data_IF_519796179915
#
_entry.id   IF_519796179915
#
_cell.length_a   1.000
_cell.length_b   1.000
_cell.length_c   1.000
_cell.angle_alpha   90.00
_cell.angle_beta   90.00
_cell.angle_gamma   90.00
#
_symmetry.space_group_name_H-M   'P 1'
#
loop_
_entity.id
_entity.type
_entity.pdbx_description
1 polymer ?
#
# COMPACT_ATOMS: atom_id res chain seq x y z
N UNK A 1 40.82 19.01 -2.57
CA UNK A 1 40.01 19.48 -1.93
C UNK A 1 38.83 19.55 -1.83
N UNK A 2 37.96 18.93 -1.18
CA UNK A 2 36.03 18.89 -1.97
C UNK A 2 35.40 19.90 -1.04
N UNK A 3 35.27 20.53 -1.93
CA UNK A 3 34.33 21.38 -2.01
C UNK A 3 33.08 21.24 -1.16
N UNK A 4 33.26 21.54 0.33
CA UNK A 4 32.38 21.92 1.39
C UNK A 4 31.98 23.08 1.08
N UNK A 5 30.49 23.20 0.33
CA UNK A 5 30.04 24.57 -0.11
C UNK A 5 29.69 24.72 1.20
N UNK A 6 30.21 26.03 2.16
CA UNK A 6 30.05 26.45 3.33
C UNK A 6 28.94 28.25 2.82
N UNK A 7 27.77 27.56 3.42
CA UNK A 7 26.59 28.31 2.92
C UNK A 7 27.04 29.56 3.64
N UNK A 8 26.87 30.84 2.57
CA UNK A 8 27.51 32.26 2.90
C UNK A 8 27.25 32.83 4.10
N UNK A 9 25.33 32.37 4.96
CA UNK A 9 24.32 32.71 5.64
C UNK A 9 24.06 31.40 6.66
N UNK A 10 25.43 31.02 7.48
CA UNK A 10 24.91 30.13 8.56
C UNK A 10 23.47 29.77 9.51
N UNK A 11 23.39 31.10 9.63
CA UNK A 11 22.25 31.34 10.78
C UNK A 11 20.85 30.67 9.53
N UNK A 12 21.08 31.24 8.25
CA UNK A 12 19.99 31.38 7.49
C UNK A 12 20.02 29.49 7.13
N UNK A 13 20.81 28.97 6.92
CA UNK A 13 20.64 27.47 6.70
C UNK A 13 19.92 26.52 7.97
N UNK A 14 20.53 27.06 9.17
CA UNK A 14 19.78 26.81 10.39
C UNK A 14 18.64 26.60 10.72
N UNK A 15 17.82 28.35 9.96
CA UNK A 15 16.42 28.07 10.32
C UNK A 15 15.82 27.67 9.21
N UNK A 16 16.37 27.31 7.74
CA UNK A 16 15.46 26.13 7.11
C UNK A 16 15.49 24.89 7.14
N UNK A 17 16.80 24.22 8.19
CA UNK A 17 17.00 23.13 8.78
C UNK A 17 15.90 22.78 9.63
N UNK A 18 15.77 23.54 10.42
CA UNK A 18 14.41 23.99 12.13
C UNK A 18 13.29 23.80 11.05
N UNK A 19 12.78 24.86 9.99
CA UNK A 19 11.62 25.05 9.36
C UNK A 19 11.23 23.60 8.53
N UNK A 20 12.49 22.88 7.72
CA UNK A 20 12.44 21.72 7.43
C UNK A 20 11.72 20.46 8.26
N UNK A 21 12.48 20.55 9.52
CA UNK A 21 11.97 19.72 10.43
C UNK A 21 10.39 20.07 11.05
N UNK A 22 10.14 20.68 11.25
CA UNK A 22 9.07 21.22 11.72
C UNK A 22 7.58 20.71 10.63
N UNK A 23 8.02 20.94 9.46
CA UNK A 23 7.48 20.83 8.38
C UNK A 23 7.32 19.10 8.01
N UNK A 24 8.04 18.62 8.02
CA UNK A 24 8.30 16.99 8.70
C UNK A 24 7.31 16.32 9.50
N UNK A 25 7.66 17.49 10.62
CA UNK A 25 6.63 16.19 11.84
C UNK A 25 5.30 16.87 11.95
N UNK A 26 4.94 17.68 11.36
CA UNK A 26 3.92 18.43 11.15
C UNK A 26 3.38 17.09 10.09
N UNK A 27 3.83 16.55 9.30
CA UNK A 27 2.74 15.92 7.97
C UNK A 27 2.45 14.50 8.31
N UNK A 28 3.98 14.01 9.27
CA UNK A 28 4.61 12.83 9.65
C UNK A 28 2.86 12.46 10.72
N UNK A 29 2.27 13.81 11.82
CA UNK A 29 1.40 13.38 13.00
C UNK A 29 0.01 13.57 11.87
N UNK A 30 -0.14 13.85 10.76
CA UNK A 30 -1.49 13.93 9.99
C UNK A 30 -1.74 12.83 9.43
N UNK A 31 -0.02 12.45 8.60
CA UNK A 31 -0.46 10.81 7.95
C UNK A 31 -0.57 9.52 8.95
N UNK A 32 -0.25 9.79 10.43
CA UNK A 32 -0.17 8.84 11.40
C UNK A 32 -2.03 8.96 11.78
N UNK A 33 -2.69 10.17 11.76
CA UNK A 33 -4.04 10.22 12.02
C UNK A 33 -4.89 9.87 11.11
N UNK A 34 -4.09 9.91 9.95
CA UNK A 34 -4.71 9.78 8.42
C UNK A 34 -5.07 7.68 8.42
N UNK A 35 -3.69 7.37 8.55
CA UNK A 35 -3.42 5.46 8.73
C UNK A 35 -4.24 5.11 9.63
N UNK A 36 -4.10 5.48 10.71
CA UNK A 36 -5.04 4.95 12.09
C UNK A 36 -6.78 4.75 11.76
N UNK A 37 -6.79 6.11 11.30
CA UNK A 37 -8.44 5.85 10.90
C UNK A 37 -8.89 4.70 9.78
N UNK A 38 -8.15 4.97 8.99
CA UNK A 38 -8.19 3.86 7.89
C UNK A 38 -8.42 2.46 8.53
N UNK A 39 -7.06 2.01 9.39
CA UNK A 39 -7.40 0.76 9.69
C UNK A 39 -8.76 0.53 10.63
N UNK A 40 -9.12 1.42 11.28
CA UNK A 40 -9.87 1.82 12.43
C UNK A 40 -11.54 1.58 11.58
N UNK A 41 -11.34 1.87 9.83
CA UNK A 41 -12.42 1.61 8.91
C UNK A 41 -12.64 0.05 9.22
N UNK A 42 -11.69 -0.35 8.00
CA UNK A 42 -11.01 -1.75 7.52
C UNK A 42 -11.53 -2.36 8.89
N UNK A 43 -11.47 -2.64 10.61
CA UNK A 43 -11.43 -3.02 11.19
C UNK A 43 -13.05 -3.67 11.75
N UNK A 44 -13.62 -2.26 11.23
CA UNK A 44 -15.15 -2.11 11.39
C UNK A 44 -16.01 -2.57 10.63
N UNK A 45 -15.46 -3.11 9.27
CA UNK A 45 -15.91 -3.87 8.29
C UNK A 45 -15.61 -5.05 8.06
N UNK A 46 -14.78 -5.41 9.04
CA UNK A 46 -14.36 -6.62 9.51
C UNK A 46 -13.22 -7.47 8.47
N UNK A 47 -12.28 -6.54 8.04
CA UNK A 47 -11.27 -6.87 7.71
C UNK A 47 -9.67 -7.07 7.78
N UNK A 48 -10.22 -6.74 9.11
CA UNK A 48 -8.76 -6.70 10.15
C UNK A 48 -9.26 -7.10 11.20
N UNK A 49 -7.95 -7.21 12.36
CA UNK A 49 -8.60 -7.98 13.62
C UNK A 49 -9.09 -6.30 14.43
N UNK A 50 -10.02 -7.15 15.49
CA UNK A 50 -10.38 -5.73 16.24
C UNK A 50 -9.31 -5.11 17.34
N UNK A 51 -8.45 -5.34 17.23
CA UNK A 51 -7.23 -4.72 17.79
C UNK A 51 -7.50 -3.35 17.30
N UNK A 52 -7.31 -3.23 15.83
CA UNK A 52 -7.75 -1.76 15.10
C UNK A 52 -9.04 -1.07 15.70
N UNK A 53 -9.92 -1.53 15.57
CA UNK A 53 -11.40 -0.96 16.30
C UNK A 53 -11.60 -0.47 17.20
N UNK A 54 -10.58 -0.48 18.11
CA UNK A 54 -10.76 -0.22 19.50
C UNK A 54 -10.48 1.26 19.61
N UNK A 55 -11.45 2.41 20.45
CA UNK A 55 -10.92 3.77 20.52
C UNK A 55 -11.02 3.42 22.41
N UNK A 56 -10.06 4.68 22.62
CA UNK A 56 -9.76 5.02 23.82
C UNK A 56 -10.37 6.01 24.66
N UNK A 57 -11.18 5.41 25.82
CA UNK A 57 -12.65 6.04 26.33
C UNK A 57 -12.48 7.52 26.40
N UNK A 58 -11.25 8.18 26.36
CA UNK A 58 -11.19 9.38 27.17
C UNK A 58 -10.84 10.30 25.63
N UNK A 59 -9.85 10.01 24.68
CA UNK A 59 -9.94 10.69 23.54
C UNK A 59 -10.75 10.08 22.24
N UNK A 60 -11.63 9.20 22.34
CA UNK A 60 -11.94 8.91 20.76
C UNK A 60 -11.35 8.40 20.24
N UNK A 61 -10.13 8.41 19.87
CA UNK A 61 -8.91 7.92 19.02
C UNK A 61 -8.53 6.45 19.25
N UNK A 62 -8.18 5.72 17.97
CA UNK A 62 -7.27 4.58 18.33
C UNK A 62 -6.20 4.44 19.04
N UNK A 63 -5.99 4.63 20.03
CA UNK A 63 -4.68 4.92 20.62
C UNK A 63 -3.72 3.41 20.52
N UNK A 64 -3.72 2.70 20.57
CA UNK A 64 -3.64 1.23 20.54
C UNK A 64 -3.30 1.02 19.10
N UNK A 65 -3.93 1.16 18.28
CA UNK A 65 -3.25 1.29 16.68
C UNK A 65 -2.06 2.48 16.90
N UNK A 66 -2.80 3.66 16.96
CA UNK A 66 -1.54 4.60 16.92
C UNK A 66 -0.37 4.01 17.49
N UNK A 67 -0.25 3.16 18.76
CA UNK A 67 1.36 3.10 19.75
C UNK A 67 1.60 1.82 18.91
N UNK A 68 0.76 0.73 17.91
CA UNK A 68 1.17 -0.66 17.47
C UNK A 68 1.75 0.26 16.12
N UNK A 69 1.40 1.33 15.32
CA UNK A 69 2.25 1.94 14.27
C UNK A 69 3.20 2.58 14.99
N UNK A 70 3.38 3.18 15.65
CA UNK A 70 4.40 4.08 16.39
C UNK A 70 5.70 3.02 16.26
N UNK A 71 5.68 1.82 16.98
CA UNK A 71 6.83 0.84 16.81
C UNK A 71 6.98 0.60 15.76
N UNK A 72 5.76 -0.12 15.05
CA UNK A 72 6.33 -0.44 13.54
C UNK A 72 7.40 0.40 12.49
N UNK A 73 6.70 1.99 12.43
CA UNK A 73 7.11 2.77 11.66
C UNK A 73 8.67 3.22 12.19
N UNK A 74 8.67 3.40 13.83
CA UNK A 74 9.77 3.49 14.46
C UNK A 74 11.38 2.51 14.10
N UNK A 75 10.91 0.97 14.04
CA UNK A 75 11.90 0.22 13.75
C UNK A 75 12.05 0.27 12.02
N UNK A 76 11.49 0.53 11.18
CA UNK A 76 11.44 0.69 9.73
C UNK A 76 12.27 1.89 9.00
N UNK A 77 12.02 2.54 10.22
CA UNK A 77 12.76 3.78 9.11
C UNK A 77 14.04 3.95 10.22
N UNK A 78 14.69 2.99 11.08
CA UNK A 78 15.66 2.97 11.30
C UNK A 78 16.45 1.84 10.51
N UNK A 79 15.54 0.76 9.46
CA UNK A 79 16.05 -0.11 8.80
C UNK A 79 16.22 0.15 7.11
N UNK A 80 15.13 0.72 6.67
CA UNK A 80 14.95 1.16 5.63
C UNK A 80 15.43 2.70 5.07
N UNK A 81 16.24 2.29 3.95
CA UNK A 81 16.86 3.68 2.90
C UNK A 81 15.80 5.11 3.20
N UNK A 82 16.45 6.02 2.86
CA UNK A 82 14.97 6.97 3.12
C UNK A 82 14.70 7.33 1.00
N UNK A 83 15.68 6.52 0.22
CA UNK A 83 15.46 6.57 -0.86
C UNK A 83 14.08 5.27 -1.20
N UNK A 84 14.83 4.77 -0.42
CA UNK A 84 14.19 3.59 -0.88
C UNK A 84 12.62 3.78 -0.08
N UNK A 85 12.19 4.41 1.09
CA UNK A 85 11.22 4.77 0.98
C UNK A 85 10.60 5.79 0.70
N UNK A 86 10.97 6.81 -0.26
CA UNK A 86 10.12 8.07 -0.87
C UNK A 86 10.11 7.19 -2.27
N UNK A 87 10.25 6.21 -2.67
CA UNK A 87 10.32 5.45 -3.79
C UNK A 87 8.68 4.72 -3.28
N UNK A 88 8.92 4.13 -2.29
CA UNK A 88 7.44 3.14 -2.05
C UNK A 88 6.48 4.04 -1.47
N UNK A 89 6.50 5.26 -1.27
CA UNK A 89 5.54 6.60 -0.54
C UNK A 89 5.00 6.86 -1.99
N UNK A 90 5.76 7.33 -3.28
CA UNK A 90 5.25 7.41 -4.80
C UNK A 90 4.84 6.76 -5.51
N UNK A 91 4.77 5.32 -6.00
CA UNK A 91 4.23 4.30 -6.73
C UNK A 91 3.33 3.88 -5.19
N UNK A 92 2.82 3.96 -3.91
CA UNK A 92 2.14 3.68 -2.85
C UNK A 92 0.87 4.73 -3.10
N UNK A 93 1.07 6.00 -3.19
CA UNK A 93 0.22 7.10 -3.49
C UNK A 93 -0.28 7.19 -4.92
N UNK A 94 0.54 6.91 -5.63
CA UNK A 94 -0.14 7.10 -7.23
C UNK A 94 -0.91 5.62 -7.16
N UNK A 95 -0.77 4.47 -6.93
CA UNK A 95 -1.38 3.58 -7.07
C UNK A 95 -2.88 3.70 -6.47
N UNK A 96 -2.77 4.32 -5.22
CA UNK A 96 -4.36 4.72 -4.39
C UNK A 96 -4.78 5.57 -5.39
N UNK A 97 -4.41 6.75 -5.75
CA UNK A 97 -5.52 7.60 -6.83
C UNK A 97 -5.54 6.90 -7.85
N UNK A 98 -4.65 6.07 -9.03
CA UNK A 98 -5.70 5.06 -9.49
C UNK A 98 -6.44 4.90 -9.41
N UNK A 99 -6.51 4.01 -8.20
CA UNK A 99 -8.03 2.70 -7.59
C UNK A 99 -9.25 4.02 -7.27
N UNK A 100 -8.59 5.45 -6.78
CA UNK A 100 -10.00 6.46 -6.47
C UNK A 100 -10.25 6.96 -8.14
N UNK A 101 -9.60 6.75 -8.82
CA UNK A 101 -9.92 7.06 -10.40
C UNK A 101 -10.98 6.19 -10.76
N UNK A 102 -10.76 5.33 -10.58
CA UNK A 102 -11.36 3.53 -11.15
C UNK A 102 -12.61 3.43 -10.15
N UNK A 103 -12.45 4.27 -8.84
CA UNK A 103 -13.65 4.03 -8.09
C UNK A 103 -14.51 4.94 -8.19
N UNK A 104 -14.34 5.82 -8.82
CA UNK A 104 -15.22 6.96 -8.85
C UNK A 104 -15.63 6.78 -10.33
N UNK A 105 -15.69 5.95 -10.92
CA UNK A 105 -16.23 5.83 -11.98
C UNK A 105 -17.01 4.71 -12.39
N UNK A 106 -16.94 3.25 -11.33
CA UNK A 106 -17.37 2.01 -10.78
C UNK A 106 -18.62 2.68 -10.34
N UNK A 107 -18.32 3.55 -9.09
CA UNK A 107 -19.81 4.24 -8.30
C UNK A 107 -20.24 4.70 -8.87
N UNK A 108 -19.97 5.71 -10.26
CA UNK A 108 -21.05 6.32 -10.41
C UNK A 108 -22.04 5.32 -11.68
N UNK A 109 -21.33 4.21 -11.92
CA UNK A 109 -21.95 3.42 -12.71
C UNK A 109 -22.86 1.98 -11.83
N UNK A 110 -22.36 1.87 -11.00
CA UNK A 110 -23.24 0.99 -10.23
C UNK A 110 -24.70 1.72 -9.08
N UNK A 111 -24.36 2.82 -8.94
CA UNK A 111 -24.95 3.78 -7.83
C UNK A 111 -25.14 5.38 -7.93
N UNK A 112 -25.95 5.14 -9.60
CA UNK A 112 -26.43 6.57 -10.14
C UNK A 112 -26.86 7.64 -9.45
N UNK A 113 -27.40 7.07 -8.00
CA UNK A 113 -28.73 7.83 -7.26
C UNK A 113 -27.92 7.99 -6.16
N UNK A 114 -27.06 7.23 -5.14
CA UNK A 114 -26.35 7.72 -4.09
C UNK A 114 -26.27 9.70 -3.34
N UNK A 115 -27.04 9.90 -2.61
CA UNK A 115 -26.64 10.71 -2.42
C UNK A 115 -25.19 11.66 -1.73
N UNK A 116 -24.84 12.53 -2.56
CA UNK A 116 -23.04 12.95 -3.20
C UNK A 116 -23.31 14.53 -2.29
N UNK A 117 -22.64 15.03 -1.26
CA UNK A 117 -21.59 16.09 -0.90
C UNK A 117 -21.18 16.75 -2.25
N UNK A 118 -20.96 16.23 -3.00
CA UNK A 118 -19.78 16.72 -4.59
C UNK A 118 -20.39 15.81 -5.68
N UNK A 119 -20.54 16.41 -6.77
CA UNK A 119 -20.89 15.83 -8.03
C UNK A 119 -19.18 16.17 -9.21
N UNK A 120 -18.84 15.19 -8.98
CA UNK A 120 -17.50 15.38 -9.91
C UNK A 120 -17.82 15.73 -11.30
N UNK A 121 -17.54 16.88 -12.35
CA UNK A 121 -18.19 17.19 -13.18
C UNK A 121 -17.39 15.97 -14.52
N UNK A 122 -18.06 16.10 -15.58
CA UNK A 122 -17.52 15.47 -16.78
C UNK A 122 -17.15 13.93 -16.44
N UNK A 123 -17.53 12.98 -15.61
CA UNK A 123 -17.48 11.51 -15.40
C UNK A 123 -17.90 10.87 -16.80
N UNK A 124 -17.13 9.92 -17.28
CA UNK A 124 -16.22 9.31 -16.74
C UNK A 124 -14.84 10.33 -17.15
N UNK A 125 -14.82 10.89 -18.04
CA UNK A 125 -13.97 11.49 -18.71
C UNK A 125 -12.40 12.11 -17.50
N UNK A 126 -12.80 12.99 -16.84
CA UNK A 126 -11.80 13.49 -15.50
C UNK A 126 -11.28 12.36 -14.98
N UNK A 127 -12.06 11.55 -14.29
CA UNK A 127 -11.48 10.74 -13.72
C UNK A 127 -10.40 9.51 -14.47
N UNK A 128 -11.05 9.15 -15.71
CA UNK A 128 -10.10 8.48 -16.45
C UNK A 128 -8.79 9.19 -17.00
N UNK A 129 -9.06 10.45 -17.09
CA UNK A 129 -8.06 10.92 -17.34
C UNK A 129 -6.58 11.16 -16.15
N UNK A 130 -7.65 11.01 -14.53
CA UNK A 130 -6.33 10.96 -13.81
C UNK A 130 -5.94 9.84 -13.24
N UNK A 131 -6.49 8.88 -13.80
CA UNK A 131 -6.41 7.35 -13.97
C UNK A 131 -5.04 7.07 -15.06
N UNK A 132 -4.83 7.44 -16.16
CA UNK A 132 -4.02 8.03 -17.23
C UNK A 132 -2.64 8.53 -16.54
N UNK A 133 -3.16 9.45 -16.09
CA UNK A 133 -1.76 10.13 -15.73
C UNK A 133 -0.93 9.22 -14.34
N UNK A 134 -1.89 9.38 -13.87
CA UNK A 134 -1.32 8.50 -12.64
C UNK A 134 -0.36 7.15 -12.80
N UNK A 135 -0.88 6.39 -13.68
CA UNK A 135 -0.47 4.83 -14.64
C UNK A 135 0.80 5.15 -14.99
N UNK A 136 0.25 6.28 -16.13
CA UNK A 136 1.87 6.89 -17.08
C UNK A 136 2.89 7.56 -15.97
N UNK A 137 2.43 8.20 -14.61
CA UNK A 137 3.75 8.51 -14.09
C UNK A 137 3.96 7.40 -13.51
N UNK A 138 3.49 6.59 -12.45
CA UNK A 138 4.21 5.02 -12.57
C UNK A 138 4.84 4.21 -13.03
N UNK A 139 4.59 4.51 -14.59
CA UNK A 139 5.69 3.42 -15.69
C UNK A 139 7.35 4.09 -15.48
N UNK A 140 7.46 6.01 -15.14
CA UNK A 140 8.69 6.14 -15.21
C UNK A 140 9.53 5.56 -13.68
N UNK A 141 8.74 4.94 -13.02
CA UNK A 141 9.81 4.79 -11.94
C UNK A 141 10.35 2.60 -12.14
N UNK A 142 11.55 3.06 -10.70
CA UNK A 142 12.20 1.54 -11.22
C UNK A 142 11.31 0.76 -10.76
N UNK A 143 11.71 -0.81 -11.81
CA UNK A 143 11.75 -1.75 -11.84
C UNK A 143 11.20 -2.42 -10.21
N UNK A 144 12.28 -2.32 -9.76
CA UNK A 144 12.11 -3.01 -8.01
C UNK A 144 11.37 -1.99 -7.44
N UNK A 145 10.72 -0.79 -7.37
CA UNK A 145 9.67 -0.30 -6.92
C UNK A 145 8.37 -0.85 -7.09
N UNK A 146 7.97 -1.38 -8.35
CA UNK A 146 6.99 -2.03 -9.40
C UNK A 146 6.87 -3.36 -7.92
N UNK A 147 8.20 -4.28 -7.92
CA UNK A 147 8.27 -5.50 -7.28
C UNK A 147 8.18 -4.95 -5.81
N UNK A 148 8.21 -4.06 -5.15
CA UNK A 148 7.82 -3.77 -3.89
C UNK A 148 6.73 -3.88 -3.53
N UNK A 149 5.39 -3.14 -4.69
CA UNK A 149 4.49 -2.48 -4.62
C UNK A 149 3.41 -3.94 -4.58
N UNK A 150 3.70 -4.72 -5.72
CA UNK A 150 3.47 -6.23 -5.81
C UNK A 150 3.63 -6.99 -4.43
N UNK A 151 4.90 -7.04 -4.06
CA UNK A 151 5.26 -7.51 -2.69
C UNK A 151 4.10 -6.77 -1.61
N UNK A 152 3.84 -5.69 -1.23
CA UNK A 152 3.00 -5.44 -0.41
C UNK A 152 1.61 -5.33 -0.59
N UNK A 153 0.75 -5.54 -1.67
CA UNK A 153 -0.43 -6.42 -2.51
C UNK A 153 -0.16 -7.33 -2.13
N UNK A 154 0.48 -8.25 -2.11
CA UNK A 154 0.67 -9.80 -1.55
C UNK A 154 0.43 -10.11 0.09
N UNK A 155 0.99 -9.14 0.78
CA UNK A 155 0.79 -9.29 1.93
C UNK A 155 -0.54 -8.82 2.25
N UNK A 156 -0.80 -7.95 1.41
CA UNK A 156 -2.21 -7.28 2.01
C UNK A 156 -3.47 -8.58 1.67
N UNK A 157 -3.57 -9.56 0.45
CA UNK A 157 -4.27 -10.38 0.05
C UNK A 157 -4.17 -11.76 0.97
N UNK A 158 -3.01 -11.91 1.86
CA UNK A 158 -3.09 -12.97 2.62
C UNK A 158 -3.66 -12.29 3.97
N UNK A 159 -3.58 -11.51 4.53
CA UNK A 159 -4.30 -10.93 5.46
C UNK A 159 -5.47 -10.81 5.11
N UNK A 160 -5.87 -10.33 3.96
CA UNK A 160 -7.34 -10.23 3.70
C UNK A 160 -7.77 -11.80 3.44
N UNK A 161 -7.12 -12.90 2.90
CA UNK A 161 -7.91 -14.14 3.14
C UNK A 161 -8.04 -14.74 4.38
N UNK A 162 -6.82 -14.61 5.33
CA UNK A 162 -6.79 -15.34 6.74
C UNK A 162 -7.57 -14.92 7.38
N UNK A 163 -8.23 -13.75 7.36
CA UNK A 163 -8.99 -12.69 8.86
C UNK A 163 -10.06 -12.60 7.71
N UNK A 164 -10.35 -11.51 6.55
CA UNK A 164 -11.18 -10.51 5.96
C UNK A 164 -12.43 -11.61 5.10
N UNK A 165 -11.91 -12.57 4.79
CA UNK A 165 -12.96 -13.68 4.14
C UNK A 165 -13.97 -14.01 5.06
N UNK A 166 -13.70 -14.15 6.24
CA UNK A 166 -14.21 -15.34 7.36
C UNK A 166 -15.33 -13.94 8.38
N UNK A 167 -14.37 -12.59 8.26
CA UNK A 167 -14.87 -11.82 9.58
C UNK A 167 -15.92 -10.37 8.48
N UNK A 168 -15.65 -10.54 7.15
CA UNK A 168 -15.98 -9.06 5.94
C UNK A 168 -18.11 -8.94 6.71
N UNK A 169 -18.30 -7.66 6.94
CA UNK A 169 -19.62 -7.60 6.88
C UNK A 169 -20.16 -7.27 5.48
N UNK A 170 -19.04 -6.99 4.65
CA UNK A 170 -20.16 -6.64 3.27
C UNK A 170 -20.40 -8.34 2.15
N UNK A 171 -20.04 -8.91 2.62
CA UNK A 171 -20.09 -10.37 1.87
C UNK A 171 -21.43 -11.32 2.29
N UNK A 172 -22.37 -11.52 1.69
CA UNK A 172 -23.44 -12.98 1.69
C UNK A 172 -22.80 -13.61 1.12
N UNK A 173 -23.13 -15.00 1.90
CA UNK A 173 -22.36 -16.02 1.83
C UNK A 173 -22.18 -17.27 0.83
N UNK A 174 -22.93 -16.53 -0.51
CA UNK A 174 -22.99 -17.51 -1.76
C UNK A 174 -21.55 -16.42 -2.70
N UNK A 175 -21.22 -14.71 -2.74
CA UNK A 175 -20.45 -14.19 -3.47
C UNK A 175 -19.11 -14.58 -2.53
N UNK A 176 -19.30 -14.82 -1.28
CA UNK A 176 -17.62 -15.50 -0.36
C UNK A 176 -17.32 -16.66 -1.23
N UNK A 177 -17.74 -17.22 -1.77
CA UNK A 177 -16.93 -18.75 -2.33
C UNK A 177 -16.55 -18.06 -3.80
N UNK A 178 -17.18 -17.58 -4.55
CA UNK A 178 -16.47 -17.15 -5.84
C UNK A 178 -15.79 -16.29 -5.66
N UNK A 179 -15.82 -15.06 -4.58
CA UNK A 179 -14.88 -14.08 -4.26
C UNK A 179 -13.19 -14.69 -3.71
N UNK A 180 -13.46 -15.50 -2.97
CA UNK A 180 -12.14 -16.24 -2.61
C UNK A 180 -11.45 -16.98 -3.99
N UNK A 181 -11.96 -17.71 -4.42
CA UNK A 181 -11.44 -18.55 -5.76
C UNK A 181 -10.99 -17.39 -6.61
N UNK A 182 -11.60 -15.94 -6.81
CA UNK A 182 -10.74 -15.08 -7.80
C UNK A 182 -9.97 -14.56 -7.22
N UNK A 183 -9.75 -14.30 -5.60
CA UNK A 183 -8.88 -13.37 -5.32
C UNK A 183 -7.53 -14.55 -4.96
N UNK A 184 -7.63 -15.75 -5.14
CA UNK A 184 -6.61 -16.90 -5.16
C UNK A 184 -6.33 -16.57 -6.60
N UNK A 185 -6.67 -16.83 -7.30
CA UNK A 185 -5.99 -16.27 -8.69
C UNK A 185 -5.47 -15.72 -9.14
N UNK A 186 -5.78 -14.44 -8.71
CA UNK A 186 -5.27 -13.20 -8.73
C UNK A 186 -4.21 -13.08 -7.98
N UNK A 187 -4.20 -13.70 -6.60
CA UNK A 187 -2.43 -14.00 -6.15
C UNK A 187 -1.36 -14.47 -6.77
N UNK A 188 -2.05 -15.72 -7.11
CA UNK A 188 -1.28 -16.68 -7.73
C UNK A 188 -0.24 -15.91 -9.01
N UNK A 189 -1.38 -15.45 -9.82
CA UNK A 189 -1.19 -14.72 -11.05
C UNK A 189 -0.10 -13.39 -10.18
N UNK A 190 -0.43 -12.55 -9.48
CA UNK A 190 0.47 -11.91 -9.00
C UNK A 190 1.97 -12.45 -8.25
N UNK A 191 2.02 -13.46 -7.84
CA UNK A 191 2.93 -13.93 -7.46
C UNK A 191 4.05 -14.33 -8.44
N UNK A 192 3.30 -15.16 -9.52
CA UNK A 192 4.18 -15.28 -10.79
C UNK A 192 4.71 -14.41 -12.14
N UNK A 193 4.23 -12.79 -11.56
CA UNK A 193 4.63 -11.97 -12.19
C UNK A 193 5.85 -11.46 -11.47
N UNK A 194 5.30 -11.29 -9.99
CA UNK A 194 6.85 -10.82 -9.49
C UNK A 194 8.01 -12.03 -9.67
N UNK A 195 7.76 -12.93 -9.71
CA UNK A 195 8.97 -13.95 -10.24
C UNK A 195 9.98 -13.90 -11.77
N UNK A 196 8.72 -13.42 -12.72
CA UNK A 196 8.98 -13.21 -13.45
C UNK A 196 10.48 -11.81 -13.85
N UNK A 197 9.37 -11.17 -12.87
CA UNK A 197 10.05 -9.20 -13.28
C UNK A 197 11.45 -9.45 -12.04
N UNK A 198 11.32 -10.60 -11.17
CA UNK A 198 12.75 -10.69 -10.64
C UNK A 198 13.97 -11.61 -11.56
N UNK A 199 13.03 -12.74 -12.20
CA UNK A 199 13.97 -12.65 -12.95
C UNK A 199 14.63 -12.30 -14.29
N UNK A 200 13.83 -11.21 -14.79
CA UNK A 200 13.94 -10.78 -16.02
C UNK A 200 14.94 -9.15 -15.42
N UNK A 201 14.84 -8.70 -14.09
CA UNK A 201 15.75 -7.90 -13.54
C UNK A 201 16.89 -7.99 -13.28
N UNK A 202 17.50 -9.59 -13.08
CA UNK A 202 18.39 -10.30 -12.80
C UNK A 202 19.59 -10.40 -14.19
N UNK A 203 18.94 -10.69 -15.34
CA UNK A 203 19.42 -10.50 -16.35
C UNK A 203 19.59 -9.39 -17.14
N UNK A 204 19.30 -7.96 -16.81
CA UNK A 204 19.25 -6.57 -17.14
C UNK A 204 20.36 -5.79 -16.42
N UNK A 205 20.44 -6.15 -15.00
CA UNK A 205 21.11 -4.73 -14.17
C UNK A 205 22.61 -5.39 -13.55
N UNK A 206 22.55 -6.87 -13.58
CA UNK A 206 24.07 -7.41 -13.82
C UNK A 206 24.46 -7.69 -11.70
N UNK A 207 25.38 -8.37 -11.16
CA UNK A 207 25.13 -9.48 -10.28
C UNK A 207 25.17 -8.73 -8.47
N UNK A 208 25.68 -7.18 -8.66
CA UNK A 208 26.17 -6.57 -7.88
C UNK A 208 25.04 -6.13 -6.73
N UNK A 209 24.32 -5.20 -6.97
CA UNK A 209 23.46 -4.33 -5.75
C UNK A 209 22.13 -4.94 -5.57
N UNK A 210 21.37 -6.29 -6.27
CA UNK A 210 20.01 -6.22 -6.43
C UNK A 210 19.03 -7.48 -5.65
N UNK A 211 20.73 -8.67 -5.70
CA UNK A 211 20.40 -9.85 -5.07
C UNK A 211 19.19 -10.36 -4.21
N UNK A 212 19.13 -9.41 -2.93
CA UNK A 212 18.85 -9.78 -1.60
C UNK A 212 17.13 -9.47 -1.90
N UNK A 213 17.04 -8.76 -2.68
CA UNK A 213 15.29 -8.03 -2.91
C UNK A 213 14.98 -9.22 -4.04
N UNK A 214 15.37 -9.28 -4.45
CA UNK A 214 15.17 -10.66 -5.88
C UNK A 214 15.02 -11.90 -5.53
N UNK A 215 15.91 -12.27 -4.38
CA UNK A 215 16.06 -13.88 -3.86
C UNK A 215 14.35 -13.46 -2.64
N UNK A 216 14.84 -12.45 -2.25
CA UNK A 216 12.99 -12.29 -0.98
C UNK A 216 11.73 -12.32 -1.89
N UNK A 217 12.26 -11.66 -3.24
CA UNK A 217 10.52 -11.28 -4.05
C UNK A 217 10.10 -12.64 -4.10
N UNK A 218 11.17 -13.40 -4.63
CA UNK A 218 11.16 -14.90 -5.42
C UNK A 218 10.34 -16.35 -3.99
N UNK A 219 11.40 -15.94 -3.32
CA UNK A 219 11.10 -16.81 -2.20
C UNK A 219 9.56 -16.62 -1.12
N UNK A 220 9.13 -15.16 -1.29
CA UNK A 220 7.93 -14.53 -1.16
C UNK A 220 6.69 -15.42 -1.85
N UNK A 221 7.08 -14.97 -3.41
CA UNK A 221 6.04 -15.78 -4.34
C UNK A 221 5.90 -16.90 -4.46
N UNK A 222 7.05 -17.55 -4.27
CA UNK A 222 7.05 -19.15 -4.46
C UNK A 222 5.85 -19.50 -2.79
N UNK A 223 6.25 -19.39 -1.73
CA UNK A 223 5.80 -19.07 -0.72
C UNK A 223 3.80 -18.94 -0.65
N UNK A 224 3.69 -17.72 -0.99
CA UNK A 224 2.79 -17.47 -1.61
C UNK A 224 1.50 -18.30 -2.46
N UNK A 225 2.47 -18.72 -3.46
CA UNK A 225 1.80 -19.75 -4.54
C UNK A 225 1.91 -20.83 -3.62
N UNK A 226 2.60 -21.90 -3.14
CA UNK A 226 2.17 -22.83 -2.12
C UNK A 226 1.28 -22.58 -1.35
N UNK A 227 1.07 -21.41 -0.73
CA UNK A 227 0.24 -21.50 0.60
C UNK A 227 -1.29 -21.31 -0.51
N UNK A 228 -1.51 -20.22 -1.20
CA UNK A 228 -2.99 -20.67 -1.92
C UNK A 228 -2.97 -21.83 -2.68
N UNK A 229 -2.34 -22.65 -3.40
CA UNK A 229 -2.72 -24.13 -3.78
C UNK A 229 -2.78 -24.94 -2.65
N UNK A 230 -2.02 -25.10 -1.50
CA UNK A 230 -2.72 -26.17 -0.41
C UNK A 230 -3.83 -25.46 0.52
N UNK A 231 -4.19 -24.38 0.15
CA UNK A 231 -5.59 -23.79 0.83
C UNK A 231 -6.33 -24.19 -0.45
N UNK A 232 -6.54 -24.40 -1.60
CA UNK A 232 -7.04 -25.17 -2.51
C UNK A 232 -7.51 -26.34 -2.36
N UNK A 233 -6.85 -27.50 -1.87
CA UNK A 233 -6.68 -28.53 -1.77
C UNK A 233 -7.63 -28.73 -0.29
N UNK A 234 -7.10 -28.42 0.81
CA UNK A 234 -7.99 -28.03 1.75
C UNK A 234 -9.12 -28.23 1.78
N UNK A 235 -10.07 -27.45 0.71
CA UNK A 235 -11.60 -27.14 0.81
C UNK A 235 -12.27 -27.96 0.07
N UNK A 236 -11.34 -28.97 -0.52
CA UNK A 236 -11.96 -30.43 -1.28
C UNK A 236 -12.45 -31.19 -0.48
N UNK A 237 -11.96 -31.43 0.80
CA UNK A 237 -12.28 -32.20 1.54
C UNK A 237 -13.79 -31.61 2.95
#
# INVERSE_FOLDING_TARGET
PDGVVVPAFPWLNRGIIVAILLGYASVVLVMMLGQSRVFYSMSKDGLLPPIFSHLHKRFHTPARSNFLFMIIIGLLAGIVPANVAGEMTSIGTLFAFSLVCLGVIVVRRTQPNAPRGFKTPLVPWIPAAGLVCCVGMMLFLPAETWIRLVMWMLIGIDIYSFYGIKHSTAGGGTVRRHGQTILSAIGVFVAFLCIITGFWHQQTVGWQESHLMLWIASLFGVAHIFFFLARGFTHKA
#
